data_IF_178348610195
#
_entry.id   IF_178348610195
#
_cell.length_a   1.000
_cell.length_b   1.000
_cell.length_c   1.000
_cell.angle_alpha   90.00
_cell.angle_beta   90.00
_cell.angle_gamma   90.00
#
_symmetry.space_group_name_H-M   'P 1'
#
loop_
_entity.id
_entity.type
_entity.pdbx_description
1 polymer ?
#
# COMPACT_ATOMS: atom_id res chain seq x y z
N UNK A 1 -18.92 -4.87 -18.14
CA UNK A 1 -18.82 -6.46 -18.67
C UNK A 1 -18.36 -7.19 -17.31
N UNK A 2 -18.81 -8.15 -16.41
CA UNK A 2 -18.32 -8.72 -15.93
C UNK A 2 -17.17 -9.94 -15.86
N UNK A 3 -16.04 -9.57 -14.96
CA UNK A 3 -14.54 -10.19 -15.40
C UNK A 3 -14.56 -11.18 -14.13
N UNK A 4 -13.60 -12.37 -13.84
CA UNK A 4 -13.45 -13.22 -13.50
C UNK A 4 -11.97 -12.27 -12.70
N UNK A 5 -12.18 -12.42 -11.42
CA UNK A 5 -11.02 -11.74 -11.18
C UNK A 5 -10.47 -12.79 -9.25
N UNK A 6 -9.22 -13.07 -9.28
CA UNK A 6 -8.42 -13.16 -8.23
C UNK A 6 -8.21 -12.33 -7.74
N UNK A 7 -8.03 -12.22 -6.27
CA UNK A 7 -7.73 -11.39 -5.28
C UNK A 7 -6.76 -11.61 -4.39
N UNK A 8 -5.30 -11.89 -4.13
CA UNK A 8 -4.43 -12.57 -3.24
C UNK A 8 -4.16 -11.73 -1.89
N UNK A 9 -4.16 -12.09 -0.53
CA UNK A 9 -3.94 -10.61 0.41
C UNK A 9 -5.02 -10.40 1.19
N UNK A 10 -5.74 -10.58 1.83
CA UNK A 10 -6.90 -9.75 2.58
C UNK A 10 -6.20 -8.56 3.67
N UNK A 11 -5.24 -8.33 4.10
CA UNK A 11 -4.73 -7.26 4.60
C UNK A 11 -5.80 -5.78 4.88
N UNK A 12 -5.20 -4.98 5.67
CA UNK A 12 -6.37 -3.57 5.74
C UNK A 12 -6.76 -3.28 4.62
N UNK A 13 -5.90 -3.59 3.88
CA UNK A 13 -5.91 -2.31 1.94
C UNK A 13 -6.96 -3.62 1.82
N UNK A 14 -6.15 -4.97 1.23
CA UNK A 14 -6.62 -5.77 0.06
C UNK A 14 -8.10 -6.19 0.60
N UNK A 15 -8.59 -6.53 2.10
CA UNK A 15 -9.74 -6.61 2.51
C UNK A 15 -11.04 -6.25 1.40
N UNK A 16 -10.99 -4.67 1.73
CA UNK A 16 -11.96 -3.48 1.12
C UNK A 16 -11.86 -3.34 0.00
N UNK A 17 -10.64 -3.12 -1.06
CA UNK A 17 -10.41 -3.43 -2.69
C UNK A 17 -11.02 -4.80 -2.78
N UNK A 18 -11.03 -5.91 -2.49
CA UNK A 18 -11.55 -6.75 -2.95
C UNK A 18 -12.76 -7.03 -3.22
N UNK A 19 -13.50 -6.58 -1.71
CA UNK A 19 -15.16 -6.00 -1.56
C UNK A 19 -15.69 -5.24 -2.55
N UNK A 20 -14.57 -3.74 -2.91
CA UNK A 20 -15.58 -2.67 -3.91
C UNK A 20 -15.81 -3.74 -5.21
N UNK A 21 -14.59 -4.84 -6.12
CA UNK A 21 -14.32 -5.00 -7.14
C UNK A 21 -15.70 -6.06 -7.13
N UNK A 22 -15.63 -6.80 -5.91
CA UNK A 22 -16.68 -7.86 -6.03
C UNK A 22 -18.57 -6.86 -5.86
N UNK A 23 -18.21 -5.90 -5.18
CA UNK A 23 -19.42 -4.82 -5.32
C UNK A 23 -20.12 -4.12 -6.74
N UNK A 24 -18.49 -4.26 -7.47
CA UNK A 24 -18.86 -3.68 -9.06
C UNK A 24 -19.69 -4.70 -9.84
N UNK A 25 -19.68 -6.04 -9.66
CA UNK A 25 -20.44 -7.38 -10.22
C UNK A 25 -19.05 -8.26 -10.73
N UNK A 26 -18.16 -7.70 -10.39
CA UNK A 26 -17.34 -8.93 -10.97
C UNK A 26 -17.44 -10.03 -10.32
N UNK A 27 -16.96 -11.59 -10.82
CA UNK A 27 -17.11 -12.33 -10.09
C UNK A 27 -15.57 -12.94 -9.23
N UNK A 28 -15.52 -12.34 -7.94
CA UNK A 28 -14.22 -12.91 -6.95
C UNK A 28 -13.94 -13.70 -6.56
N UNK A 29 -12.77 -14.29 -6.44
CA UNK A 29 -11.92 -15.87 -5.97
C UNK A 29 -11.07 -15.15 -4.87
N UNK A 30 -11.16 -15.19 -3.59
CA UNK A 30 -10.28 -14.65 -2.40
C UNK A 30 -9.25 -15.89 -1.85
N UNK A 31 -7.81 -15.29 -1.75
CA UNK A 31 -7.34 -15.94 -1.01
C UNK A 31 -6.87 -15.46 0.07
N UNK A 32 -6.39 -15.60 1.24
CA UNK A 32 -5.07 -15.29 2.35
C UNK A 32 -4.95 -16.50 2.86
N UNK A 33 -3.78 -16.01 3.41
CA UNK A 33 -2.69 -17.15 4.44
C UNK A 33 -3.63 -17.50 5.69
N UNK A 34 -4.27 -16.27 6.08
CA UNK A 34 -5.42 -16.58 7.34
C UNK A 34 -6.56 -17.10 6.58
N UNK A 35 -7.20 -18.29 6.54
CA UNK A 35 -7.82 -18.83 6.08
C UNK A 35 -9.38 -18.06 6.55
N UNK A 36 -9.57 -17.82 7.77
CA UNK A 36 -10.66 -17.41 8.54
C UNK A 36 -10.98 -15.70 8.01
N UNK A 37 -9.85 -15.43 7.12
CA UNK A 37 -10.71 -13.97 7.25
C UNK A 37 -10.73 -13.87 5.58
N UNK A 38 -10.58 -14.84 4.93
CA UNK A 38 -11.30 -15.14 3.61
C UNK A 38 -12.63 -15.83 3.59
N UNK A 39 -12.84 -16.55 4.67
CA UNK A 39 -14.17 -16.72 4.89
C UNK A 39 -14.88 -15.95 5.22
N UNK A 40 -14.52 -14.96 6.00
CA UNK A 40 -15.27 -13.58 6.51
C UNK A 40 -15.47 -12.84 5.60
N UNK A 41 -14.45 -12.62 4.56
CA UNK A 41 -14.79 -11.74 3.13
C UNK A 41 -16.04 -12.29 2.73
N UNK A 42 -15.90 -13.73 2.29
CA UNK A 42 -17.16 -14.56 1.51
C UNK A 42 -18.70 -13.95 1.66
N UNK A 43 -18.79 -14.75 3.58
CA UNK A 43 -19.43 -13.78 4.26
C UNK A 43 -20.54 -12.32 4.26
N UNK A 44 -18.96 -11.54 3.99
CA UNK A 44 -19.79 -9.86 3.70
C UNK A 44 -19.88 -9.82 2.24
N UNK A 45 -19.07 -10.10 1.22
CA UNK A 45 -19.24 -10.03 -0.25
C UNK A 45 -19.70 -11.07 -1.16
N UNK A 46 -19.82 -10.99 -1.94
CA UNK A 46 -20.66 -11.97 -2.95
C UNK A 46 -19.40 -12.62 -3.31
N UNK A 47 -18.65 -13.51 -3.54
CA UNK A 47 -17.32 -14.31 -4.28
C UNK A 47 -16.84 -16.01 -3.54
N UNK A 48 -15.95 -16.19 -3.83
CA UNK A 48 -15.78 -17.47 -3.56
C UNK A 48 -14.22 -17.14 -2.83
N UNK A 49 -13.85 -18.39 -1.97
CA UNK A 49 -12.28 -18.44 -1.00
C UNK A 49 -11.64 -20.13 -2.31
N UNK A 50 -10.56 -19.24 -2.92
CA UNK A 50 -9.39 -20.38 -2.85
C UNK A 50 -8.61 -21.18 -1.94
N UNK A 51 -8.15 -22.70 -1.87
CA UNK A 51 -6.84 -22.62 -0.71
C UNK A 51 -5.52 -22.44 -1.47
N UNK A 52 -5.67 -21.60 -2.40
CA UNK A 52 -4.17 -21.83 -2.66
C UNK A 52 -3.57 -20.19 -3.35
N UNK A 53 -3.41 -19.26 -3.63
CA UNK A 53 -3.12 -18.47 -4.70
C UNK A 53 -3.01 -19.37 -6.28
N UNK A 54 -2.23 -19.98 -6.55
CA UNK A 54 -2.77 -21.38 -8.34
C UNK A 54 -4.22 -21.32 -8.27
N UNK A 55 -5.19 -21.60 -7.08
CA UNK A 55 -6.23 -22.17 -7.13
C UNK A 55 -7.61 -20.77 -7.37
N UNK A 56 -6.69 -19.51 -6.49
CA UNK A 56 -7.68 -18.40 -7.12
C UNK A 56 -7.85 -17.78 -8.23
N UNK A 57 -5.94 -18.17 -8.82
CA UNK A 57 -6.37 -17.38 -9.78
C UNK A 57 -6.18 -18.23 -11.13
N UNK A 58 -7.18 -19.31 -11.38
CA UNK A 58 -6.90 -20.10 -12.39
C UNK A 58 -8.48 -19.39 -12.88
N UNK A 59 -8.06 -19.79 -14.33
CA UNK A 59 -9.25 -18.99 -15.45
C UNK A 59 -9.59 -17.41 -15.02
N UNK A 60 -9.02 -17.09 -14.40
CA UNK A 60 -8.71 -15.78 -13.86
C UNK A 60 -8.47 -14.33 -15.18
N UNK A 61 -9.33 -13.19 -15.78
CA UNK A 61 -9.21 -12.24 -16.26
C UNK A 61 -8.26 -11.29 -16.08
N UNK A 62 -8.18 -11.63 -14.02
CA UNK A 62 -7.77 -10.49 -13.86
C UNK A 62 -7.36 -10.86 -12.16
N UNK A 63 -5.76 -11.06 -12.20
CA UNK A 63 -5.53 -11.32 -10.71
C UNK A 63 -4.57 -10.34 -10.27
N UNK A 64 -5.01 -10.00 -8.90
CA UNK A 64 -5.29 -9.35 -7.70
C UNK A 64 -4.00 -9.15 -6.60
N UNK A 65 -2.75 -8.42 -6.23
CA UNK A 65 -2.08 -9.19 -4.85
C UNK A 65 -2.22 -7.57 -3.98
N UNK A 66 -2.02 -8.09 -3.18
CA UNK A 66 -1.61 -6.77 -1.97
C UNK A 66 -1.45 -7.79 -0.51
N UNK A 67 0.31 -7.80 -0.40
CA UNK A 67 1.27 -8.51 0.22
C UNK A 67 1.74 -7.63 1.14
N UNK A 68 2.93 -8.17 2.01
CA UNK A 68 3.42 -7.63 2.81
C UNK A 68 5.04 -7.09 2.29
N UNK A 69 5.89 -7.92 1.65
CA UNK A 69 6.71 -7.44 1.05
C UNK A 69 7.49 -8.26 -0.41
N UNK A 70 8.44 -7.77 -0.37
CA UNK A 70 9.05 -8.90 -1.86
C UNK A 70 9.05 -10.61 -1.61
N UNK A 71 8.95 -10.94 -0.46
CA UNK A 71 9.44 -12.52 -0.36
C UNK A 71 8.11 -12.64 -0.50
N UNK A 72 6.92 -12.18 0.30
CA UNK A 72 5.69 -12.76 0.22
C UNK A 72 4.98 -12.53 -0.93
N UNK A 73 5.73 -11.61 -2.19
CA UNK A 73 4.98 -11.84 -3.43
C UNK A 73 5.84 -13.27 -4.27
N UNK A 74 7.12 -13.44 -4.21
CA UNK A 74 7.93 -13.98 -4.72
C UNK A 74 6.98 -15.66 -4.12
N UNK A 75 6.58 -15.75 -3.07
CA UNK A 75 5.64 -16.68 -2.23
C UNK A 75 4.82 -17.14 -2.81
N UNK A 76 3.91 -15.66 -3.39
CA UNK A 76 2.32 -16.50 -3.84
C UNK A 76 2.41 -16.26 -5.08
N UNK A 77 3.28 -15.90 -6.06
CA UNK A 77 3.75 -15.42 -7.54
C UNK A 77 4.39 -17.09 -7.87
N UNK A 78 5.86 -17.02 -7.80
CA UNK A 78 6.47 -17.92 -8.16
C UNK A 78 7.17 -19.48 -7.06
N UNK A 79 6.43 -19.44 -5.96
CA UNK A 79 6.53 -20.41 -5.23
C UNK A 79 5.15 -21.81 -5.95
N UNK A 80 5.66 -22.64 -4.67
CA UNK A 80 5.18 -24.52 -5.39
C UNK A 80 3.63 -24.14 -5.56
N UNK A 81 2.99 -23.48 -5.01
CA UNK A 81 1.48 -23.05 -4.87
C UNK A 81 1.01 -21.99 -5.54
N UNK A 82 2.25 -20.98 -5.98
CA UNK A 82 2.26 -19.82 -6.53
C UNK A 82 1.34 -19.37 -7.89
N UNK A 83 0.61 -18.72 -7.92
CA UNK A 83 -1.06 -18.01 -9.12
C UNK A 83 -0.51 -17.66 -10.40
N UNK A 84 1.65 -17.90 -10.35
CA UNK A 84 1.73 -17.97 -12.02
C UNK A 84 1.66 -19.46 -12.58
N UNK A 85 1.62 -20.64 -11.44
CA UNK A 85 1.35 -21.74 -12.12
C UNK A 85 0.03 -22.08 -13.34
N UNK A 86 -1.32 -21.14 -13.02
CA UNK A 86 -2.22 -21.60 -13.61
C UNK A 86 -2.92 -20.15 -14.19
N UNK A 87 -2.57 -18.76 -14.03
CA UNK A 87 -2.76 -17.94 -14.80
C UNK A 87 -2.49 -18.24 -16.03
N UNK A 88 -4.01 -17.65 -16.58
CA UNK A 88 -4.13 -18.08 -18.23
C UNK A 88 -3.15 -17.13 -18.86
N UNK A 89 -2.97 -17.61 -20.17
CA UNK A 89 -2.69 -16.58 -21.63
C UNK A 89 -3.61 -15.38 -21.42
N UNK A 90 -2.98 -14.21 -21.63
CA UNK A 90 -3.53 -12.94 -21.51
C UNK A 90 -4.27 -12.22 -20.35
N UNK A 91 -4.49 -12.98 -19.41
CA UNK A 91 -4.43 -12.35 -18.16
C UNK A 91 -3.34 -11.14 -17.70
N UNK A 92 -4.49 -10.27 -16.71
CA UNK A 92 -3.47 -9.34 -16.37
C UNK A 92 -3.14 -9.52 -14.98
N UNK A 93 -2.12 -9.28 -14.68
CA UNK A 93 -1.70 -9.45 -13.03
C UNK A 93 -1.55 -8.08 -12.91
N UNK A 94 -2.30 -7.67 -11.27
CA UNK A 94 -2.11 -6.41 -10.86
C UNK A 94 -1.30 -6.37 -9.43
N UNK A 95 0.13 -5.74 -9.32
CA UNK A 95 0.51 -5.79 -8.24
C UNK A 95 0.10 -4.65 -6.93
N UNK A 96 -0.89 -4.33 -6.12
CA UNK A 96 -0.73 -3.29 -5.35
C UNK A 96 -0.25 -3.51 -4.37
N UNK A 97 0.97 -4.43 -3.68
CA UNK A 97 1.87 -4.52 -2.76
C UNK A 97 2.73 -3.13 -2.88
N UNK A 98 3.38 -2.78 -2.26
CA UNK A 98 4.71 -2.38 -1.74
C UNK A 98 5.90 -2.33 -1.76
N UNK A 99 6.32 -2.75 -2.83
CA UNK A 99 7.10 -3.55 -2.78
C UNK A 99 8.97 -3.06 -3.64
N UNK A 100 9.85 -3.34 -3.54
CA UNK A 100 10.85 -3.20 -4.89
C UNK A 100 10.73 -2.80 -6.21
N UNK A 101 11.06 -2.45 -6.48
CA UNK A 101 11.05 -2.20 -8.12
C UNK A 101 11.84 -3.05 -8.96
N UNK A 102 12.88 -3.58 -8.20
CA UNK A 102 13.03 -5.00 -8.64
C UNK A 102 12.23 -6.30 -8.67
N UNK A 103 11.34 -6.58 -7.52
CA UNK A 103 10.59 -7.53 -8.02
C UNK A 103 9.80 -7.28 -8.93
N UNK A 104 9.26 -5.93 -8.71
CA UNK A 104 8.05 -6.06 -10.17
C UNK A 104 9.14 -5.95 -11.19
N UNK A 105 9.78 -5.77 -11.19
CA UNK A 105 10.89 -5.84 -13.25
C UNK A 105 10.80 -7.38 -12.91
N UNK A 106 11.48 -8.37 -12.08
CA UNK A 106 11.28 -9.49 -11.86
C UNK A 106 9.95 -10.36 -12.14
N UNK A 107 9.25 -9.88 -11.36
CA UNK A 107 7.85 -10.46 -12.08
C UNK A 107 7.06 -10.05 -13.79
N UNK A 108 7.56 -8.72 -13.74
CA UNK A 108 6.66 -8.76 -15.45
C UNK A 108 7.46 -9.61 -16.45
N UNK A 109 9.07 -9.64 -15.98
CA UNK A 109 9.71 -11.16 -17.09
C UNK A 109 9.36 -12.04 -17.13
N UNK A 110 8.94 -12.43 -15.85
CA UNK A 110 8.37 -14.21 -15.79
C UNK A 110 7.01 -14.22 -16.09
N UNK A 111 6.41 -13.04 -16.49
CA UNK A 111 4.67 -13.09 -16.28
C UNK A 111 4.84 -12.58 -18.01
N UNK A 112 5.64 -12.05 -18.47
CA UNK A 112 5.56 -12.00 -20.40
C UNK A 112 6.35 -13.34 -20.65
N UNK A 113 7.30 -14.18 -20.04
CA UNK A 113 7.93 -15.29 -20.12
C UNK A 113 6.50 -16.69 -20.59
N UNK A 114 5.25 -16.55 -19.88
CA UNK A 114 4.47 -17.35 -19.59
C UNK A 114 3.36 -17.02 -20.35
N UNK A 115 3.10 -15.30 -20.82
CA UNK A 115 2.16 -14.89 -22.44
C UNK A 115 0.98 -14.54 -21.27
N UNK A 116 0.85 -13.79 -20.59
CA UNK A 116 0.45 -13.16 -19.35
C UNK A 116 0.87 -11.59 -18.99
N UNK A 117 0.10 -10.50 -18.50
CA UNK A 117 0.72 -9.18 -18.58
C UNK A 117 0.84 -8.74 -17.23
N UNK A 118 1.95 -8.22 -16.49
CA UNK A 118 2.22 -7.41 -15.44
C UNK A 118 1.94 -5.92 -15.58
N UNK A 119 1.12 -5.30 -13.90
CA UNK A 119 1.29 -4.19 -13.97
C UNK A 119 1.87 -3.68 -11.90
N UNK A 120 2.72 -3.24 -11.73
CA UNK A 120 2.82 -2.80 -10.50
C UNK A 120 2.24 -1.84 -10.29
N UNK A 121 1.46 -1.71 -9.22
CA UNK A 121 0.32 -0.77 -9.22
C UNK A 121 0.41 -0.52 -7.21
N UNK A 122 1.25 -0.33 -6.71
CA UNK A 122 1.01 0.35 -5.40
C UNK A 122 0.32 1.56 -5.06
N UNK A 123 -0.16 1.61 -3.99
CA UNK A 123 -1.60 2.13 -3.24
C UNK A 123 -1.14 3.05 -2.91
N UNK A 124 -1.73 4.57 -2.27
CA UNK A 124 -1.77 5.41 -1.24
C UNK A 124 -3.15 6.08 -0.80
N UNK A 125 -3.00 6.10 0.63
CA UNK A 125 -4.71 6.50 1.23
C UNK A 125 -5.02 5.86 2.35
N UNK A 126 -3.99 5.38 2.83
CA UNK A 126 -4.40 4.66 4.36
C UNK A 126 -5.84 3.38 4.28
N UNK A 127 -5.49 3.33 5.67
CA UNK A 127 -6.89 2.36 5.58
C UNK A 127 -8.10 3.00 5.56
N UNK A 128 -8.67 4.21 5.94
CA UNK A 128 -9.75 5.17 5.79
C UNK A 128 -9.68 5.31 4.05
N UNK A 129 -8.44 5.49 3.06
CA UNK A 129 -8.86 5.30 1.78
C UNK A 129 -9.29 3.98 1.41
N UNK A 130 -8.64 3.24 1.64
CA UNK A 130 -9.44 1.42 1.40
C UNK A 130 -10.52 1.14 1.60
N UNK A 131 -11.02 1.58 2.63
CA UNK A 131 -12.30 1.43 3.17
C UNK A 131 -13.53 2.12 2.55
N UNK A 132 -13.15 3.53 2.29
CA UNK A 132 -13.90 4.83 1.63
C UNK A 132 -13.76 4.09 -0.05
N UNK A 133 -12.84 3.33 -0.54
CA UNK A 133 -12.96 2.78 -1.93
C UNK A 133 -12.39 4.31 -2.91
N UNK A 134 -11.21 5.32 -2.13
CA UNK A 134 -11.08 6.64 -2.51
C UNK A 134 -9.10 6.30 -2.46
N UNK A 135 -8.32 5.09 -2.97
CA UNK A 135 -6.64 4.91 -3.16
C UNK A 135 -6.72 5.61 -4.24
N UNK A 136 -5.67 5.86 -3.93
CA UNK A 136 -4.65 6.56 -5.45
C UNK A 136 -3.37 5.51 -5.99
N UNK A 137 -3.67 5.35 -6.99
CA UNK A 137 -2.75 4.62 -7.58
C UNK A 137 -1.56 4.45 -8.71
N UNK A 138 -0.47 4.04 -8.10
CA UNK A 138 0.29 4.37 -9.29
C UNK A 138 0.73 3.43 -10.03
N UNK A 139 0.91 3.36 -11.71
CA UNK A 139 1.09 2.34 -12.04
C UNK A 139 1.67 2.21 -12.92
N UNK A 140 2.89 1.26 -12.94
CA UNK A 140 3.89 1.01 -13.92
C UNK A 140 3.75 -0.18 -14.55
N UNK A 141 3.86 -0.42 -16.24
CA UNK A 141 3.95 -1.03 -16.96
C UNK A 141 3.49 -1.25 -18.46
N UNK A 142 2.90 -1.61 -19.23
CA UNK A 142 2.60 -1.53 -20.75
C UNK A 142 1.55 -0.90 -20.73
N UNK A 143 1.03 0.26 -21.75
CA UNK A 143 -0.19 1.01 -21.77
C UNK A 143 -1.36 0.02 -22.07
N UNK A 144 -1.16 -0.87 -22.83
CA UNK A 144 -2.39 -1.72 -23.62
C UNK A 144 -2.93 -2.67 -22.52
N UNK A 145 -2.18 -3.23 -21.26
CA UNK A 145 -2.74 -4.21 -20.12
C UNK A 145 -2.98 -3.13 -19.19
N UNK A 146 -2.70 -1.33 -18.51
CA UNK A 146 -2.90 -0.66 -18.18
C UNK A 146 -4.45 -0.26 -18.59
N UNK A 147 -4.71 0.37 -19.67
CA UNK A 147 -6.40 0.37 -20.17
C UNK A 147 -7.30 -0.33 -20.08
N UNK A 148 -7.36 -2.07 -19.45
CA UNK A 148 -8.05 -3.15 -19.91
C UNK A 148 -7.89 -3.75 -18.15
N UNK A 149 -7.25 -2.84 -17.32
CA UNK A 149 -7.42 -3.26 -16.07
C UNK A 149 -7.93 -1.86 -15.46
N UNK A 150 -7.32 -0.72 -15.68
CA UNK A 150 -8.08 0.61 -15.17
C UNK A 150 -9.48 0.46 -14.80
N UNK A 151 -10.57 -0.29 -15.51
CA UNK A 151 -11.94 -0.12 -15.39
C UNK A 151 -12.21 -0.52 -13.78
N UNK A 152 -11.39 -1.75 -13.82
CA UNK A 152 -11.25 -2.60 -12.63
C UNK A 152 -10.58 -2.26 -11.47
N UNK A 153 -9.49 -1.38 -11.48
CA UNK A 153 -9.03 -0.60 -9.86
C UNK A 153 -9.83 0.75 -9.86
N UNK A 154 -10.37 1.38 -10.95
CA UNK A 154 -11.42 2.48 -10.69
C UNK A 154 -12.14 2.02 -9.34
N UNK A 155 -12.73 0.85 -9.44
CA UNK A 155 -13.55 0.65 -8.62
C UNK A 155 -13.19 0.79 -6.94
N UNK A 156 -12.17 0.64 -6.95
CA UNK A 156 -11.24 1.19 -5.07
C UNK A 156 -10.47 2.23 -5.52
N UNK A 157 -10.90 3.41 -6.02
CA UNK A 157 -9.59 4.31 -6.28
C UNK A 157 -10.64 5.31 -6.50
N UNK A 158 -10.01 6.66 -6.36
CA UNK A 158 -10.44 7.99 -7.24
C UNK A 158 -9.29 8.77 -8.09
N UNK A 159 -8.25 8.17 -8.17
CA UNK A 159 -7.34 8.27 -9.09
C UNK A 159 -5.66 7.20 -9.61
N UNK A 160 -6.16 7.04 -10.78
CA UNK A 160 -5.00 6.00 -10.95
C UNK A 160 -4.65 6.65 -12.51
N UNK A 161 -2.82 6.65 -12.50
CA UNK A 161 -1.95 6.64 -13.86
C UNK A 161 -1.20 5.84 -14.13
N UNK A 162 -0.66 5.56 -15.09
CA UNK A 162 0.52 4.65 -15.77
C UNK A 162 1.43 5.89 -15.96
N UNK A 163 2.81 5.41 -15.24
CA UNK A 163 3.66 6.55 -14.77
C UNK A 163 4.68 5.64 -15.89
N UNK A 164 4.65 4.93 -16.30
CA UNK A 164 5.97 4.34 -17.33
C UNK A 164 6.10 2.75 -17.25
N UNK A 165 7.26 2.29 -17.31
CA UNK A 165 7.31 0.87 -17.46
C UNK A 165 7.49 0.18 -16.59
N UNK A 166 7.29 -1.18 -16.02
CA UNK A 166 7.61 -1.53 -15.06
C UNK A 166 8.68 -1.57 -13.72
N UNK A 167 7.75 -1.39 -12.92
CA UNK A 167 9.00 -0.67 -11.52
C UNK A 167 7.90 1.06 -11.44
N UNK A 168 8.17 1.63 -12.33
CA UNK A 168 7.71 3.04 -12.66
C UNK A 168 6.24 3.11 -11.14
N UNK A 169 5.33 2.22 -11.06
CA UNK A 169 4.66 2.60 -9.91
C UNK A 169 5.33 2.00 -8.59
N UNK A 170 6.59 1.54 -8.69
CA UNK A 170 6.68 0.97 -6.92
C UNK A 170 7.78 2.51 -7.16
N UNK A 171 8.81 3.42 -8.28
CA UNK A 171 9.85 4.02 -7.94
C UNK A 171 8.41 5.43 -7.18
N UNK A 172 7.19 5.72 -7.75
CA UNK A 172 6.57 6.53 -7.27
C UNK A 172 6.34 6.43 -6.21
N UNK A 173 5.50 5.23 -5.79
CA UNK A 173 5.69 4.76 -4.38
C UNK A 173 6.49 5.37 -3.13
N UNK A 174 7.97 5.48 -4.02
CA UNK A 174 9.09 5.64 -2.51
C UNK A 174 9.36 6.89 -2.85
N UNK A 175 8.90 7.84 -3.40
CA UNK A 175 8.68 8.81 -3.58
C UNK A 175 7.53 9.49 -2.95
N UNK A 176 6.47 9.06 -2.83
CA UNK A 176 5.24 9.14 -1.52
C UNK A 176 5.69 8.64 -0.20
N UNK A 177 6.20 7.48 -0.27
CA UNK A 177 6.67 7.07 1.57
C UNK A 177 7.93 8.61 2.16
N UNK A 178 8.90 8.93 1.06
CA UNK A 178 9.71 9.96 1.57
C UNK A 178 9.23 11.06 2.00
N UNK A 179 8.13 11.66 0.99
CA UNK A 179 7.55 12.79 1.61
C UNK A 179 6.42 12.88 2.74
N UNK A 180 5.91 11.18 2.77
CA UNK A 180 5.18 11.25 4.02
C UNK A 180 6.04 11.06 5.31
N UNK A 181 6.84 10.56 5.33
CA UNK A 181 7.80 10.44 6.70
C UNK A 181 8.18 11.98 7.02
N UNK A 182 8.98 12.50 5.99
CA UNK A 182 9.29 14.18 6.43
C UNK A 182 7.86 14.81 7.10
N UNK A 183 6.77 14.93 6.20
CA UNK A 183 5.75 15.83 6.56
C UNK A 183 5.41 15.19 8.10
N UNK A 184 4.85 13.74 8.91
CA UNK A 184 4.90 13.07 10.12
C UNK A 184 5.73 13.78 11.21
N UNK A 185 7.45 13.91 10.66
CA UNK A 185 8.41 14.13 11.52
C UNK A 185 8.07 15.68 11.77
N UNK A 186 8.06 16.39 10.46
CA UNK A 186 7.79 17.81 10.65
C UNK A 186 6.29 18.29 11.85
N UNK A 187 5.85 17.64 11.31
CA UNK A 187 4.40 17.38 12.07
C UNK A 187 4.31 17.39 13.72
N UNK A 188 5.42 16.39 14.00
CA UNK A 188 5.21 15.89 15.51
C UNK A 188 6.30 16.96 16.14
N UNK A 189 7.21 17.24 15.43
CA UNK A 189 8.15 18.36 16.17
C UNK A 189 7.15 19.90 16.39
N UNK A 190 6.39 20.23 15.41
CA UNK A 190 5.31 21.43 15.53
C UNK A 190 4.14 21.07 16.60
N UNK A 191 3.60 19.85 16.34
CA UNK A 191 2.82 19.74 17.50
C UNK A 191 3.01 20.20 18.93
N UNK A 192 4.89 18.93 19.52
CA UNK A 192 5.12 19.03 20.50
C UNK A 192 5.66 20.90 20.69
N UNK A 193 6.12 21.29 19.68
CA UNK A 193 6.36 22.63 20.26
C UNK A 193 5.53 23.49 20.25
N UNK A 194 4.28 23.63 19.88
CA UNK A 194 3.25 24.20 20.07
C UNK A 194 2.27 23.81 21.65
N UNK A 195 2.39 22.28 21.99
CA UNK A 195 2.03 22.27 23.12
C UNK A 195 2.73 22.56 24.78
N UNK A 196 4.03 22.38 24.25
CA UNK A 196 5.30 23.23 25.09
C UNK A 196 5.36 24.28 25.59
N UNK A 197 5.06 24.98 24.11
CA UNK A 197 4.42 26.99 24.39
C UNK A 197 3.20 27.50 24.85
N UNK A 198 2.70 25.99 25.14
CA UNK A 198 0.93 26.44 26.24
C UNK A 198 -0.23 26.89 24.91
N UNK A 199 0.08 26.66 23.29
CA UNK A 199 -0.96 26.91 22.56
C UNK A 199 -2.14 25.70 22.87
N UNK A 200 -2.88 26.22 22.45
CA UNK A 200 -4.49 25.14 22.25
C UNK A 200 -4.00 24.39 20.56
N UNK A 201 -3.31 23.55 20.54
CA UNK A 201 -3.10 23.19 19.18
C UNK A 201 -4.22 22.42 18.20
N UNK A 202 -5.31 22.20 18.66
CA UNK A 202 -6.43 21.95 17.61
C UNK A 202 -6.87 23.27 17.10
N UNK A 203 -6.78 24.31 17.51
CA UNK A 203 -6.94 25.84 17.04
C UNK A 203 -5.89 25.75 16.20
N UNK A 204 -4.46 25.83 16.42
CA UNK A 204 -3.62 26.01 15.53
C UNK A 204 -4.07 25.47 14.40
N UNK A 205 -4.01 23.75 14.59
CA UNK A 205 -4.31 23.25 13.20
C UNK A 205 -5.00 23.42 12.52
N UNK A 206 -6.57 24.05 13.15
CA UNK A 206 -7.82 24.53 12.43
C UNK A 206 -7.07 25.37 11.69
N UNK A 207 -6.48 26.70 11.87
CA UNK A 207 -5.69 27.73 10.98
C UNK A 207 -4.79 27.53 10.01
N UNK A 208 -3.89 26.75 10.65
CA UNK A 208 -2.99 26.18 9.60
C UNK A 208 -3.20 25.39 8.57
N UNK A 209 -3.97 24.64 8.84
CA UNK A 209 -4.34 23.72 7.55
C UNK A 209 -5.14 24.33 7.00
N UNK A 210 -5.15 25.50 6.44
CA UNK A 210 -5.61 26.37 5.82
C UNK A 210 -4.74 27.11 4.46
N UNK A 211 -3.74 27.00 5.33
CA UNK A 211 -2.22 27.74 4.89
C UNK A 211 -1.25 26.70 3.65
N UNK A 212 0.05 27.31 3.97
CA UNK A 212 0.92 26.77 3.02
C UNK A 212 1.33 25.79 3.74
N UNK A 213 1.88 25.26 4.66
CA UNK A 213 1.44 23.93 6.19
C UNK A 213 0.82 23.47 5.32
N UNK A 214 -0.55 23.14 5.02
CA UNK A 214 -1.21 21.86 5.07
C UNK A 214 -1.02 20.87 4.55
N UNK A 215 -1.28 19.36 5.18
CA UNK A 215 -0.94 18.28 4.47
C UNK A 215 -2.51 17.29 5.18
N UNK A 216 -2.33 16.13 4.03
CA UNK A 216 -3.75 15.04 4.30
C UNK A 216 -2.84 14.57 5.78
N UNK A 217 -1.95 14.75 6.42
CA UNK A 217 -1.44 14.33 7.71
C UNK A 217 -1.53 15.34 8.99
N UNK A 218 -1.19 16.54 8.45
CA UNK A 218 -1.68 17.52 9.98
C UNK A 218 -3.64 17.43 9.27
N UNK A 219 -4.13 17.13 8.29
CA UNK A 219 -5.53 17.15 8.92
C UNK A 219 -5.97 15.76 9.43
N UNK A 220 -5.65 14.62 9.04
CA UNK A 220 -6.11 13.50 9.42
C UNK A 220 -5.42 12.71 10.79
N UNK A 221 -4.59 13.52 10.98
CA UNK A 221 -3.56 12.73 12.26
C UNK A 221 -3.35 13.71 13.20
N UNK A 222 -3.30 15.04 13.93
CA UNK A 222 -3.42 15.85 14.57
C UNK A 222 -3.89 15.45 15.73
N UNK A 223 -4.97 14.78 15.79
CA UNK A 223 -6.16 14.69 16.96
C UNK A 223 -5.40 13.62 17.56
N UNK A 224 -5.33 12.25 17.08
CA UNK A 224 -4.43 11.08 17.55
C UNK A 224 -3.08 11.33 18.09
N UNK A 225 -2.21 12.52 17.56
CA UNK A 225 -1.30 12.68 17.87
C UNK A 225 -1.37 13.35 19.49
N UNK A 226 -2.03 14.39 19.13
CA UNK A 226 -2.54 15.22 20.63
C UNK A 226 -3.04 14.35 21.56
N UNK A 227 -3.85 13.68 21.55
CA UNK A 227 -4.57 12.85 22.72
C UNK A 227 -3.32 11.48 22.66
N UNK A 228 -2.64 10.88 22.51
CA UNK A 228 -1.42 9.86 22.21
C UNK A 228 -2.22 8.78 21.73
N UNK A 229 -3.08 8.74 20.78
CA UNK A 229 -3.54 7.04 20.54
C UNK A 229 -3.09 6.94 19.50
N UNK A 230 -2.12 5.31 18.96
CA UNK A 230 -1.76 4.82 17.65
C UNK A 230 -1.93 3.69 17.22
N UNK A 231 -3.32 2.99 17.69
CA UNK A 231 -3.41 1.38 17.70
C UNK A 231 -4.52 1.22 16.60
N UNK A 232 -3.60 1.68 15.08
CA UNK A 232 -4.77 2.07 13.89
C UNK A 232 -3.40 2.11 13.14
N UNK A 233 -4.27 2.50 11.72
CA UNK A 233 -3.67 3.29 10.38
C UNK A 233 -2.07 2.01 9.83
N UNK A 234 -1.52 2.59 9.50
CA UNK A 234 -0.28 2.22 9.03
C UNK A 234 1.20 2.29 9.89
N UNK A 235 1.08 0.91 10.13
CA UNK A 235 2.12 0.74 11.09
C UNK A 235 3.83 0.97 10.87
N UNK A 236 4.26 1.07 11.83
CA UNK A 236 6.03 1.48 12.19
C UNK A 236 7.22 0.54 11.15
N UNK A 237 6.25 -0.68 11.78
CA UNK A 237 6.78 -1.44 10.73
C UNK A 237 7.41 -1.35 9.40
N UNK A 238 6.20 -1.07 9.00
CA UNK A 238 5.62 -1.39 6.77
C UNK A 238 6.67 -0.22 6.71
N UNK A 239 6.33 1.10 7.37
CA UNK A 239 7.34 2.76 6.78
C UNK A 239 8.59 2.48 7.13
N UNK A 240 9.29 1.93 7.50
CA UNK A 240 10.46 1.11 8.09
C UNK A 240 10.97 0.38 6.94
N UNK A 241 9.98 -0.74 6.27
CA UNK A 241 10.23 -1.52 5.01
C UNK A 241 10.12 -0.42 3.94
N UNK A 242 9.12 0.60 3.96
CA UNK A 242 9.31 0.95 2.56
C UNK A 242 10.86 1.95 2.89
N UNK A 243 10.83 2.91 3.74
CA UNK A 243 11.93 3.28 3.87
C UNK A 243 13.30 3.11 3.17
N UNK A 244 13.56 1.23 3.38
CA UNK A 244 14.45 0.91 3.23
C UNK A 244 14.24 0.93 1.73
N UNK A 245 13.64 0.17 1.43
CA UNK A 245 13.52 0.22 -0.23
C UNK A 245 13.82 1.05 -1.20
N UNK A 246 13.38 2.48 -0.54
CA UNK A 246 13.80 3.81 -1.45
C UNK A 246 15.28 3.72 -0.78
N UNK A 247 15.54 3.87 0.50
CA UNK A 247 17.50 4.02 0.57
C UNK A 247 18.46 3.25 -0.43
N UNK A 248 17.28 1.76 -0.72
CA UNK A 248 18.01 1.15 -1.77
C UNK A 248 18.67 1.13 -2.87
N UNK A 249 17.08 1.34 -3.16
CA UNK A 249 16.96 2.09 -4.63
C UNK A 249 17.88 3.73 -4.85
N UNK A 250 17.57 4.12 -3.75
CA UNK A 250 18.89 6.01 -4.05
C UNK A 250 19.95 5.39 -4.13
N UNK A 251 20.58 4.78 -3.66
CA UNK A 251 22.16 4.09 -4.10
C UNK A 251 22.37 3.48 -4.98
N UNK A 252 21.23 3.35 -6.10
CA UNK A 252 21.42 2.98 -7.32
C UNK A 252 21.34 4.28 -8.34
N UNK A 253 20.49 4.78 -8.05
CA UNK A 253 20.54 6.05 -8.78
C UNK A 253 21.26 6.86 -8.60
N UNK A 254 22.18 7.01 -7.47
CA UNK A 254 22.81 8.24 -6.63
C UNK A 254 21.99 9.49 -6.40
N UNK A 255 21.01 9.14 -5.22
CA UNK A 255 20.38 10.11 -5.27
C UNK A 255 20.45 9.76 -3.51
N UNK A 256 21.19 10.84 -2.65
CA UNK A 256 21.30 11.38 -1.02
C UNK A 256 19.88 11.41 -0.65
N UNK A 257 19.05 10.61 0.02
CA UNK A 257 18.32 10.77 1.27
C UNK A 257 18.58 10.72 2.63
N UNK A 258 19.35 11.90 3.26
CA UNK A 258 19.70 12.31 4.81
C UNK A 258 18.47 12.44 5.73
N UNK A 259 17.59 12.99 5.49
CA UNK A 259 16.13 13.26 6.15
C UNK A 259 15.93 11.82 6.13
N UNK A 260 15.41 11.15 5.23
CA UNK A 260 14.82 9.60 5.02
C UNK A 260 15.62 9.32 6.20
N UNK A 261 16.92 8.94 5.68
CA UNK A 261 17.80 7.56 7.30
C UNK A 261 17.58 8.41 8.72
N UNK A 262 17.85 9.84 8.60
CA UNK A 262 17.54 10.14 9.96
C UNK A 262 16.22 9.75 10.60
N UNK A 263 15.30 10.14 9.76
CA UNK A 263 13.49 9.79 10.09
C UNK A 263 13.56 8.15 10.24
N UNK A 264 13.95 6.90 9.47
CA UNK A 264 14.19 5.75 9.53
C UNK A 264 14.69 5.20 11.36
N UNK A 265 15.87 6.13 11.35
CA UNK A 265 16.67 5.96 12.67
C UNK A 265 16.17 6.58 14.05
N UNK A 266 15.18 7.70 13.52
CA UNK A 266 13.75 7.81 14.79
C UNK A 266 12.36 6.57 14.30
N UNK A 267 11.91 6.19 13.60
CA UNK A 267 11.38 4.92 13.74
C UNK A 267 11.87 3.77 14.58
N UNK A 268 13.20 3.51 14.36
CA UNK A 268 13.64 2.33 14.99
C UNK A 268 13.81 2.81 16.44
N UNK A 269 13.55 3.97 17.26
CA UNK A 269 13.84 4.62 18.48
C UNK A 269 11.99 3.89 19.08
N UNK A 270 11.24 4.41 17.89
CA UNK A 270 9.46 4.17 18.26
C UNK A 270 9.39 2.40 18.70
N UNK A 271 10.15 1.83 17.54
CA UNK A 271 10.62 0.24 17.50
C UNK A 271 11.13 0.00 19.61
N UNK A 272 11.78 0.62 19.35
CA UNK A 272 12.33 0.13 20.95
C UNK A 272 11.56 0.66 22.39
N UNK A 273 10.00 1.43 21.83
CA UNK A 273 9.45 1.69 22.71
C UNK A 273 8.18 0.77 22.87
N UNK A 274 8.02 -0.62 21.81
CA UNK A 274 7.14 -1.52 21.83
C UNK A 274 5.61 -0.63 20.37
N UNK A 275 6.56 0.17 19.79
CA UNK A 275 5.41 0.72 19.06
C UNK A 275 5.67 0.28 17.77
N UNK A 276 6.16 -1.68 17.26
CA UNK A 276 6.25 -1.65 16.00
C UNK A 276 5.16 -1.43 15.20
N UNK A 277 3.47 -2.20 15.66
CA UNK A 277 2.50 -1.98 15.16
C UNK A 277 1.38 -0.72 15.34
N UNK A 278 2.31 0.59 16.00
CA UNK A 278 1.73 1.88 15.93
C UNK A 278 2.31 2.64 14.34
N UNK A 279 0.68 3.64 14.19
CA UNK A 279 0.39 4.42 13.08
C UNK A 279 2.13 5.21 13.04
N UNK A 280 2.38 5.23 12.06
CA UNK A 280 3.55 6.06 11.59
C UNK A 280 3.47 7.97 12.30
N UNK A 281 2.77 8.65 12.67
CA UNK A 281 2.27 9.56 13.59
C UNK A 281 2.71 9.06 15.19
N UNK A 282 3.03 8.04 15.69
CA UNK A 282 3.45 7.51 16.84
C UNK A 282 5.57 8.56 16.76
N UNK A 283 5.48 9.12 16.19
CA UNK A 283 7.12 9.83 15.67
C UNK A 283 7.08 11.07 16.97
N UNK A 284 5.78 11.23 17.14
CA UNK A 284 5.76 12.36 18.06
C UNK A 284 6.15 11.64 19.75
N UNK A 285 5.91 10.28 19.90
CA UNK A 285 6.14 9.97 21.22
C UNK A 285 7.44 9.93 22.05
N UNK A 286 8.14 10.20 20.87
CA UNK A 286 9.55 10.16 21.30
C UNK A 286 10.07 12.02 22.16
N UNK A 287 9.15 12.66 21.75
CA UNK A 287 9.10 13.78 22.53
C UNK A 287 8.68 13.86 23.98
N UNK A 288 7.87 12.67 24.26
CA UNK A 288 6.78 12.57 25.53
C UNK A 288 7.55 11.55 26.09
N UNK A 289 7.96 11.97 27.53
CA UNK A 289 8.59 11.56 28.59
C UNK A 289 7.53 10.98 29.55
#
# INVERSE_FOLDING_TARGET
>A
MTCKVAFIGLGVMGYPMAGYISKAGHDVTVFNRTKAKAEKWVKEYKGKTADTPMDAAKDCDFIFTCVGNDNDLREVTLGDKGLFKTAKKGAIYVDNTTASANIARELYKEAKSKGFDFLDAPISGGQAGAEGGILTVMVGGDEAPYNKAEPVIDCYSKKIKLLGSSGSGQLTKMVNQICIASLVQGLSEAINFGMNAGLNMHDVIEVISKGAAQSWQMENRHKTMIEDKFDYGFAVDWMRKDLKIAMDEAKKNNSPLPITKLIDEYYAEVQKMGGQRWDTSSLIKRFRK
#
